data_IF_806443290672
#
_entry.id   IF_806443290672
#
_cell.length_a   1.000
_cell.length_b   1.000
_cell.length_c   1.000
_cell.angle_alpha   90.00
_cell.angle_beta   90.00
_cell.angle_gamma   90.00
#
_symmetry.space_group_name_H-M   'P 1'
#
loop_
_entity.id
_entity.type
_entity.pdbx_description
1 polymer ?
#
# COMPACT_ATOMS: atom_id res chain seq x y z
N UNK A 1 -18.87 13.49 -1.01
CA UNK A 1 -17.38 12.85 -0.15
C UNK A 1 -18.04 13.09 1.10
N UNK A 2 -17.54 12.44 1.92
CA UNK A 2 -17.60 12.22 3.39
C UNK A 2 -16.23 13.08 3.70
N UNK A 3 -16.11 13.92 4.69
CA UNK A 3 -15.21 14.59 5.30
C UNK A 3 -14.50 13.62 6.26
N UNK A 4 -12.74 14.00 6.27
CA UNK A 4 -12.21 13.43 7.50
C UNK A 4 -11.38 14.27 7.66
N UNK A 5 -10.76 13.95 8.94
CA UNK A 5 -9.68 15.15 9.81
C UNK A 5 -8.59 14.22 10.48
N UNK A 6 -7.20 15.18 10.34
CA UNK A 6 -6.41 14.43 10.51
C UNK A 6 -6.39 14.35 12.31
N UNK A 7 -6.86 14.59 12.84
CA UNK A 7 -7.32 13.80 14.01
C UNK A 7 -8.21 12.48 14.31
N UNK A 8 -9.17 12.38 13.18
CA UNK A 8 -9.73 10.91 12.97
C UNK A 8 -8.22 9.85 12.29
N UNK A 9 -7.27 10.37 11.43
CA UNK A 9 -6.67 9.66 10.75
C UNK A 9 -5.58 9.55 11.69
N UNK A 10 -5.39 10.01 12.62
CA UNK A 10 -4.34 9.77 13.92
C UNK A 10 -4.55 8.85 14.58
N UNK A 11 -6.27 9.17 15.03
CA UNK A 11 -6.76 7.74 16.04
C UNK A 11 -6.49 6.51 15.15
N UNK A 12 -6.99 6.36 14.19
CA UNK A 12 -6.70 5.14 13.38
C UNK A 12 -5.49 4.37 13.65
N UNK A 13 -4.27 5.27 13.58
CA UNK A 13 -2.78 5.16 13.80
C UNK A 13 -2.97 4.53 15.07
N UNK A 14 -2.98 5.31 16.62
CA UNK A 14 -3.16 4.68 17.66
C UNK A 14 -3.75 3.57 17.69
N UNK A 15 -5.35 3.00 17.05
CA UNK A 15 -6.06 1.68 17.54
C UNK A 15 -4.93 0.71 16.69
N UNK A 16 -4.39 1.12 15.81
CA UNK A 16 -3.50 0.02 15.22
C UNK A 16 -2.35 -0.28 16.09
N UNK A 17 -1.35 0.57 16.54
CA UNK A 17 0.01 0.73 17.19
C UNK A 17 -0.17 -0.17 18.22
N UNK A 18 -1.97 -0.20 19.09
CA UNK A 18 -2.25 -0.30 20.39
C UNK A 18 -2.80 -2.08 19.89
N UNK A 19 -3.01 -2.56 18.85
CA UNK A 19 -3.35 -4.37 18.40
C UNK A 19 -1.76 -4.72 18.47
N UNK A 20 -2.08 -6.05 19.66
CA UNK A 20 -1.06 -6.96 19.82
C UNK A 20 -0.75 -7.20 18.74
N UNK A 21 -1.58 -7.71 17.74
CA UNK A 21 -1.72 -8.36 16.12
C UNK A 21 -1.00 -7.39 15.39
N UNK A 22 -1.80 -6.12 14.60
CA UNK A 22 -1.66 -5.54 13.98
C UNK A 22 0.12 -4.69 14.11
N UNK A 23 0.31 -4.16 15.29
CA UNK A 23 1.35 -3.65 15.60
C UNK A 23 2.57 -4.22 15.80
N UNK A 24 2.52 -5.43 16.13
CA UNK A 24 2.99 -6.38 16.41
C UNK A 24 3.43 -6.78 14.96
N UNK A 25 2.98 -6.80 14.17
CA UNK A 25 3.27 -7.69 12.07
C UNK A 25 3.93 -6.30 11.89
N UNK A 26 3.85 -4.89 12.28
CA UNK A 26 4.44 -3.86 11.76
C UNK A 26 5.76 -3.54 12.42
N UNK A 27 6.21 -3.65 13.64
CA UNK A 27 7.41 -3.47 14.38
C UNK A 27 8.30 -4.76 13.73
N UNK A 28 7.31 -5.86 13.78
CA UNK A 28 8.77 -7.26 13.14
C UNK A 28 8.60 -6.65 11.82
N UNK A 29 8.15 -6.38 11.04
CA UNK A 29 8.00 -5.56 9.50
C UNK A 29 9.39 -4.54 9.14
N UNK A 30 9.22 -3.37 9.94
CA UNK A 30 10.16 -2.65 10.19
C UNK A 30 11.25 -3.14 10.39
N UNK A 31 11.50 -3.90 11.38
CA UNK A 31 12.83 -4.53 11.87
C UNK A 31 13.81 -4.90 10.44
N UNK A 32 12.91 -5.84 10.09
CA UNK A 32 13.23 -6.97 9.07
C UNK A 32 13.54 -5.76 7.79
N UNK A 33 12.92 -4.86 7.30
CA UNK A 33 13.10 -4.32 6.68
C UNK A 33 14.61 -3.23 6.90
N UNK A 34 14.68 -3.15 8.14
CA UNK A 34 15.75 -2.02 8.29
C UNK A 34 16.98 -2.90 8.47
N UNK A 35 17.26 -4.30 8.79
CA UNK A 35 17.81 -4.93 8.63
C UNK A 35 18.60 -5.61 7.13
N UNK A 36 17.71 -5.29 6.09
CA UNK A 36 17.59 -5.82 4.80
C UNK A 36 17.35 -4.69 4.12
N UNK A 37 17.57 -3.22 3.85
CA UNK A 37 17.05 -2.13 3.29
C UNK A 37 16.88 -1.79 1.93
N UNK A 38 18.01 -2.79 0.82
CA UNK A 38 17.83 -2.93 -0.40
C UNK A 38 17.38 -3.98 -1.43
N UNK A 39 17.11 -3.92 -2.75
CA UNK A 39 16.51 -4.83 -3.12
C UNK A 39 17.55 -5.87 -4.30
N UNK A 40 18.41 -5.79 -3.76
CA UNK A 40 19.54 -6.18 -4.95
C UNK A 40 19.43 -7.65 -5.17
N UNK A 41 19.96 -7.94 -6.56
CA UNK A 41 20.09 -9.31 -7.18
C UNK A 41 21.44 -10.46 -6.72
N UNK A 42 21.87 -9.48 -5.81
CA UNK A 42 22.94 -10.68 -4.76
C UNK A 42 22.36 -11.08 -3.53
N UNK A 43 21.20 -10.81 -3.45
CA UNK A 43 20.97 -11.13 -1.98
C UNK A 43 19.30 -11.36 -2.68
N UNK A 44 18.63 -12.26 -3.62
CA UNK A 44 17.49 -12.54 -3.36
C UNK A 44 16.63 -13.31 -2.14
N UNK A 45 17.55 -14.12 -1.41
CA UNK A 45 17.06 -14.60 -0.55
C UNK A 45 15.88 -13.42 0.94
N UNK A 46 16.79 -12.24 0.93
CA UNK A 46 16.68 -11.26 1.70
C UNK A 46 15.31 -10.49 1.21
N UNK A 47 15.13 -10.27 -0.32
CA UNK A 47 14.22 -9.59 -0.94
C UNK A 47 12.59 -10.47 -0.83
N UNK A 48 12.61 -11.89 -1.13
CA UNK A 48 11.82 -13.15 -1.26
C UNK A 48 11.43 -13.24 0.45
N UNK A 49 12.43 -12.79 1.00
CA UNK A 49 11.56 -12.77 2.51
C UNK A 49 10.80 -11.78 3.20
N UNK A 50 11.48 -10.39 2.23
CA UNK A 50 9.94 -8.95 2.55
C UNK A 50 8.99 -9.43 2.05
N UNK A 51 9.01 -9.85 0.74
CA UNK A 51 8.03 -10.37 0.31
C UNK A 51 7.01 -11.45 0.83
N UNK A 52 7.94 -12.49 1.58
CA UNK A 52 6.88 -13.13 2.47
C UNK A 52 6.42 -12.89 3.83
N UNK A 53 7.11 -11.83 4.19
CA UNK A 53 6.00 -11.18 5.47
C UNK A 53 5.09 -10.29 5.16
N UNK A 54 5.85 -9.52 3.58
CA UNK A 54 4.47 -8.93 3.21
C UNK A 54 2.92 -9.43 3.00
N UNK A 55 3.25 -10.47 2.23
CA UNK A 55 2.55 -11.58 1.97
C UNK A 55 1.40 -12.36 3.10
N UNK A 56 2.07 -12.44 4.59
CA UNK A 56 1.94 -13.10 5.74
C UNK A 56 0.97 -11.84 6.55
N UNK A 57 1.38 -10.64 6.69
CA UNK A 57 1.08 -9.48 7.20
C UNK A 57 -0.60 -8.75 6.49
N UNK A 58 0.00 -8.70 5.46
CA UNK A 58 -1.41 -7.94 4.37
C UNK A 58 -1.99 -8.49 3.57
N UNK A 59 -1.66 -10.19 3.62
CA UNK A 59 -2.54 -11.36 2.81
C UNK A 59 -2.76 -10.81 1.51
N UNK A 60 -1.43 -10.57 1.06
CA UNK A 60 -1.63 -10.86 -0.35
C UNK A 60 -2.28 -11.70 -1.15
N UNK A 61 -1.88 -13.26 -0.78
CA UNK A 61 -2.62 -14.55 -1.52
C UNK A 61 -1.32 -14.68 -2.58
N UNK A 62 -0.83 -14.46 -2.48
CA UNK A 62 0.05 -14.83 -3.80
C UNK A 62 0.70 -16.16 -4.07
N UNK A 63 0.42 -17.08 -3.11
CA UNK A 63 0.34 -18.04 -3.36
C UNK A 63 -1.11 -18.99 -3.88
N UNK A 64 -1.90 -17.93 -4.29
CA UNK A 64 -3.23 -18.47 -4.52
C UNK A 64 -3.48 -17.71 -6.11
N UNK A 65 -2.42 -16.83 -6.69
CA UNK A 65 -1.86 -16.25 -7.10
C UNK A 65 -0.77 -16.73 -8.41
N UNK A 66 -0.49 -18.24 -7.58
CA UNK A 66 0.50 -19.14 -8.08
C UNK A 66 1.69 -18.51 -8.31
N UNK A 67 1.69 -17.45 -7.86
CA UNK A 67 3.17 -16.44 -8.15
C UNK A 67 4.43 -17.25 -6.77
N UNK A 68 5.73 -17.27 -7.23
CA UNK A 68 6.54 -17.45 -5.84
C UNK A 68 7.58 -16.26 -5.63
N UNK A 69 7.91 -16.20 -4.34
CA UNK A 69 8.45 -15.07 -3.53
C UNK A 69 9.49 -14.85 -4.32
N UNK A 70 10.47 -15.87 -4.58
CA UNK A 70 11.80 -15.79 -5.31
C UNK A 70 11.37 -15.47 -6.78
N UNK A 71 11.01 -15.31 -7.31
CA UNK A 71 10.51 -14.84 -8.53
C UNK A 71 9.91 -13.33 -8.63
N UNK A 72 9.18 -13.12 -7.83
CA UNK A 72 8.97 -11.68 -7.84
C UNK A 72 10.33 -10.85 -6.84
N UNK A 73 10.62 -11.23 -6.47
CA UNK A 73 12.28 -10.97 -5.75
C UNK A 73 13.06 -10.27 -6.88
N UNK A 74 13.61 -11.70 -8.30
CA UNK A 74 14.41 -11.32 -9.07
C UNK A 74 13.64 -10.03 -9.96
N UNK A 75 11.59 -9.70 -9.88
CA UNK A 75 11.69 -9.12 -10.87
C UNK A 75 11.60 -7.78 -10.57
N UNK A 76 11.53 -7.59 -9.06
CA UNK A 76 12.12 -6.11 -8.47
C UNK A 76 13.73 -5.73 -8.26
N UNK A 77 14.20 -6.87 -8.05
CA UNK A 77 15.93 -6.97 -8.06
C UNK A 77 16.38 -6.62 -9.49
N UNK A 78 15.71 -6.52 -10.39
CA UNK A 78 16.13 -6.44 -11.52
C UNK A 78 16.87 -5.21 -11.77
N UNK A 79 17.81 -5.24 -11.82
CA UNK A 79 19.04 -3.63 -11.65
C UNK A 79 18.35 -2.60 -13.23
N UNK A 80 17.97 -3.15 -14.50
CA UNK A 80 17.48 -1.90 -15.05
C UNK A 80 16.06 -1.17 -14.46
N UNK A 81 15.53 -1.71 -13.45
CA UNK A 81 13.96 -1.26 -12.69
C UNK A 81 14.38 -0.45 -11.93
N UNK A 82 15.75 0.13 -11.50
CA UNK A 82 16.41 0.79 -10.69
C UNK A 82 15.15 0.88 -9.42
N UNK A 83 14.82 0.05 -8.99
CA UNK A 83 13.82 -0.08 -7.60
C UNK A 83 13.59 0.99 -6.63
N UNK A 84 14.94 0.92 -5.99
CA UNK A 84 15.52 1.64 -4.71
C UNK A 84 15.72 2.58 -5.31
N UNK A 85 16.11 3.04 -6.27
CA UNK A 85 16.15 4.79 -6.21
C UNK A 85 14.85 5.07 -6.85
N UNK A 86 14.33 4.52 -7.51
CA UNK A 86 12.60 5.28 -8.02
C UNK A 86 11.90 5.51 -6.59
N UNK A 87 11.71 4.72 -5.70
CA UNK A 87 11.35 4.67 -4.38
C UNK A 87 11.72 5.36 -3.75
N UNK A 88 12.93 5.68 -3.48
CA UNK A 88 13.48 7.05 -3.04
C UNK A 88 13.85 8.25 -3.46
N UNK A 89 13.54 8.18 -4.27
CA UNK A 89 13.18 9.55 -5.62
C UNK A 89 11.00 10.09 -5.60
N UNK A 90 10.54 8.93 -4.97
CA UNK A 90 9.20 8.73 -4.81
C UNK A 90 8.35 8.81 -6.74
N UNK A 91 9.00 7.97 -7.71
CA UNK A 91 8.54 7.59 -8.40
C UNK A 91 7.86 6.41 -8.34
N UNK A 92 6.24 6.64 -8.55
CA UNK A 92 5.37 5.89 -8.66
C UNK A 92 4.78 5.34 -10.11
N UNK A 93 5.78 5.64 -11.01
CA UNK A 93 5.95 4.39 -12.37
C UNK A 93 6.35 3.44 -12.08
N UNK A 94 7.19 3.61 -11.21
CA UNK A 94 8.29 1.67 -10.86
C UNK A 94 7.06 1.01 -10.68
N UNK A 95 5.64 1.26 -10.09
CA UNK A 95 4.35 0.39 -10.14
C UNK A 95 3.90 -0.03 -11.11
N UNK A 96 3.88 1.05 -12.00
CA UNK A 96 3.27 0.34 -13.43
C UNK A 96 3.63 -0.54 -13.98
N UNK A 97 5.44 -0.32 -14.32
CA UNK A 97 5.98 -0.85 -14.81
C UNK A 97 6.11 -2.47 -14.37
N UNK A 98 6.02 -2.61 -13.43
CA UNK A 98 6.32 -3.72 -12.37
C UNK A 98 4.57 -4.87 -12.90
N UNK A 99 3.79 -3.88 -12.92
CA UNK A 99 2.93 -4.39 -13.13
C UNK A 99 2.56 -4.69 -14.43
N UNK A 100 3.61 -4.74 -15.79
CA UNK A 100 3.64 -4.75 -16.59
C UNK A 100 4.45 -6.15 -17.42
N UNK A 101 5.01 -6.60 -16.13
CA UNK A 101 6.18 -7.80 -15.92
C UNK A 101 5.58 -9.18 -15.75
N UNK A 102 4.47 -9.63 -14.81
CA UNK A 102 4.03 -10.32 -14.23
C UNK A 102 2.61 -10.30 -15.30
N UNK A 103 2.49 -12.04 -15.44
CA UNK A 103 0.91 -12.16 -16.67
C UNK A 103 -0.08 -12.09 -15.47
N UNK A 104 -0.31 -12.45 -14.18
CA UNK A 104 -1.50 -12.23 -13.22
C UNK A 104 -1.22 -10.55 -12.85
N UNK A 105 -2.28 -9.52 -12.57
CA UNK A 105 -2.60 -8.50 -12.24
C UNK A 105 -2.05 -8.68 -10.33
N UNK A 106 -0.64 -8.27 -10.26
CA UNK A 106 -0.23 -8.23 -9.08
C UNK A 106 -0.51 -6.79 -8.14
N UNK A 107 -1.76 -5.89 -8.11
CA UNK A 107 -1.53 -4.09 -7.95
C UNK A 107 -1.85 -3.94 -6.60
N UNK A 108 -2.44 -4.94 -5.99
CA UNK A 108 -2.19 -4.93 -4.52
C UNK A 108 -1.36 -5.52 -3.57
N UNK A 109 -0.62 -5.89 -4.23
CA UNK A 109 0.82 -6.82 -3.77
C UNK A 109 2.24 -5.62 -4.03
N UNK A 110 2.10 -5.29 -5.47
CA UNK A 110 3.26 -4.18 -5.88
C UNK A 110 2.84 -2.89 -4.90
N UNK A 111 1.64 -2.42 -4.98
CA UNK A 111 1.40 -1.08 -4.30
C UNK A 111 1.57 -1.50 -2.80
N UNK A 112 1.56 -2.20 -1.97
CA UNK A 112 1.78 -2.48 -0.53
C UNK A 112 3.51 -2.67 -0.95
N UNK A 113 3.98 -2.79 -1.31
CA UNK A 113 5.65 -3.24 -1.71
C UNK A 113 6.31 -2.04 -1.74
N UNK A 114 5.57 -1.60 -2.56
CA UNK A 114 6.49 -0.13 -2.61
C UNK A 114 6.07 1.00 -1.86
N UNK A 115 5.04 0.73 -1.26
CA UNK A 115 4.05 1.92 0.24
C UNK A 115 5.15 1.23 1.18
N UNK A 116 5.25 0.18 1.21
CA UNK A 116 5.64 -0.20 2.78
C UNK A 116 7.44 -0.25 2.43
N UNK A 117 7.69 -0.30 1.61
CA UNK A 117 9.70 0.22 1.10
C UNK A 117 9.72 1.17 1.26
N UNK A 118 9.09 2.17 0.91
CA UNK A 118 9.21 4.38 0.80
C UNK A 118 9.24 4.89 2.49
N UNK A 119 7.74 3.96 2.52
CA UNK A 119 7.80 3.95 4.08
C UNK A 119 9.06 4.20 5.44
N UNK A 120 9.35 2.49 5.44
CA UNK A 120 10.04 1.64 6.28
C UNK A 120 11.97 2.07 5.90
N UNK A 121 12.18 2.72 4.96
CA UNK A 121 13.48 2.56 4.56
C UNK A 121 13.74 4.10 4.62
N UNK A 122 12.92 5.07 3.90
CA UNK A 122 13.19 6.34 3.58
C UNK A 122 12.11 7.18 3.81
N UNK A 123 11.50 6.64 4.90
CA UNK A 123 10.52 7.93 5.90
C UNK A 123 9.79 8.88 4.80
N UNK A 124 9.09 8.07 4.10
CA UNK A 124 8.37 9.07 2.94
C UNK A 124 7.34 8.31 2.89
N UNK A 125 6.30 8.97 2.14
CA UNK A 125 4.97 8.81 1.74
C UNK A 125 4.42 8.85 0.26
N UNK A 126 5.37 8.73 -0.86
CA UNK A 126 5.29 9.17 -1.90
C UNK A 126 4.32 8.03 -2.24
N UNK A 127 3.69 6.97 -2.11
CA UNK A 127 3.08 5.54 -2.57
C UNK A 127 1.37 5.66 -1.50
N UNK A 128 0.68 4.87 -2.56
CA UNK A 128 -0.25 4.49 -1.89
C UNK A 128 -0.50 2.73 -1.66
N UNK A 129 -0.97 2.33 -0.31
CA UNK A 129 -1.59 0.88 -0.46
C UNK A 129 -2.96 0.77 -1.66
N UNK A 130 -3.30 -0.21 -2.60
CA UNK A 130 -4.65 -0.77 -3.11
C UNK A 130 -4.52 -1.92 -2.43
N UNK A 131 -5.76 -1.96 -1.69
CA UNK A 131 -6.25 -3.34 -1.68
C UNK A 131 -8.02 -3.29 -1.33
N UNK A 132 -8.12 -4.75 -1.45
CA UNK A 132 -9.81 -4.51 -1.30
C UNK A 132 -10.55 -3.87 0.13
N UNK A 133 -9.80 -3.51 0.99
CA UNK A 133 -10.75 -3.20 1.91
C UNK A 133 -10.66 -1.18 1.36
N UNK A 134 -9.50 -1.03 1.33
CA UNK A 134 -9.44 0.59 0.84
C UNK A 134 -10.61 0.66 -0.58
N UNK A 135 -10.02 -0.17 -1.67
CA UNK A 135 -10.73 0.22 -2.86
C UNK A 135 -12.78 -0.30 -2.91
N UNK A 136 -12.94 -0.76 -1.90
CA UNK A 136 -14.30 -0.81 -1.85
C UNK A 136 -14.89 0.17 -1.39
N UNK A 137 -14.31 1.23 -0.68
CA UNK A 137 -15.27 2.16 0.00
C UNK A 137 -14.58 3.59 0.07
N UNK A 138 -13.50 3.49 -0.73
CA UNK A 138 -13.21 5.30 -1.55
C UNK A 138 -13.93 6.14 -2.12
N UNK A 139 -14.68 5.12 -2.85
CA UNK A 139 -16.13 6.46 -3.60
C UNK A 139 -16.52 7.23 -2.60
N UNK A 140 -16.87 6.89 -0.81
CA UNK A 140 -17.39 7.88 0.19
C UNK A 140 -16.36 8.83 -0.02
N UNK A 141 -15.16 8.92 -0.44
CA UNK A 141 -14.05 9.61 0.20
C UNK A 141 -13.55 10.23 -0.87
N UNK A 142 -14.27 10.68 -2.08
CA UNK A 142 -13.92 11.45 -2.81
C UNK A 142 -14.91 12.59 -3.91
N UNK A 143 -14.78 12.95 -4.28
CA UNK A 143 -15.97 13.47 -5.02
C UNK A 143 -15.56 13.50 -6.84
N UNK A 144 -14.38 12.75 -7.05
CA UNK A 144 -14.05 12.25 -8.58
C UNK A 144 -14.89 11.62 -9.01
N UNK A 145 -15.47 12.37 -10.23
CA UNK A 145 -16.86 11.75 -10.96
C UNK A 145 -16.55 10.16 -11.50
N UNK A 146 -15.40 9.91 -11.51
CA UNK A 146 -15.15 8.49 -12.28
C UNK A 146 -15.10 7.37 -11.05
N UNK A 147 -14.94 7.68 -10.07
CA UNK A 147 -15.28 6.83 -8.49
C UNK A 147 -16.39 7.01 -8.04
N UNK A 148 -17.27 6.40 -8.47
CA UNK A 148 -18.90 6.12 -8.22
C UNK A 148 -19.12 5.68 -6.82
N UNK A 149 -19.07 4.25 -7.05
CA UNK A 149 -19.29 2.94 -6.50
C UNK A 149 -18.68 2.25 -6.09
N UNK A 150 -18.79 1.07 -5.19
CA UNK A 150 -17.83 -0.19 -4.73
C UNK A 150 -16.73 -0.63 -5.74
N UNK A 151 -17.08 -0.83 -7.27
CA UNK A 151 -16.29 -1.38 -8.09
C UNK A 151 -15.24 -0.51 -9.15
N UNK A 152 -15.70 1.05 -8.32
CA UNK A 152 -14.80 2.16 -9.51
C UNK A 152 -13.99 2.15 -9.49
N UNK A 153 -12.93 2.04 -8.23
CA UNK A 153 -11.45 1.88 -8.24
C UNK A 153 -11.04 0.62 -8.87
N UNK A 154 -11.40 -0.43 -8.71
CA UNK A 154 -11.53 -1.45 -9.33
C UNK A 154 -11.18 -1.28 -11.00
N UNK A 155 -12.43 -0.82 -11.42
CA UNK A 155 -12.35 -0.40 -12.92
C UNK A 155 -11.64 0.68 -13.63
N UNK A 156 -11.62 1.65 -12.50
CA UNK A 156 -10.60 2.86 -13.22
C UNK A 156 -8.85 2.62 -12.79
N UNK A 157 -8.72 1.38 -11.91
CA UNK A 157 -7.14 1.92 -11.66
C UNK A 157 -6.40 0.08 -11.45
N UNK A 158 -7.37 -0.47 -11.12
CA UNK A 158 -6.42 -2.45 -11.30
C UNK A 158 -6.50 -2.92 -12.50
N UNK A 159 -7.93 -2.79 -13.05
CA UNK A 159 -7.77 -3.55 -14.03
C UNK A 159 -7.38 -2.68 -15.65
N UNK A 160 -6.83 -1.94 -15.59
CA UNK A 160 -6.02 -0.66 -16.42
C UNK A 160 -4.33 -0.95 -15.88
N UNK A 161 -4.47 -1.31 -14.71
CA UNK A 161 -3.08 -1.41 -14.44
C UNK A 161 -2.35 0.51 -13.74
N UNK A 162 -3.37 0.98 -13.48
CA UNK A 162 -3.04 2.72 -13.42
C UNK A 162 -2.34 2.77 -11.82
N UNK A 163 -1.35 2.85 -11.60
CA UNK A 163 -1.02 2.97 -10.21
C UNK A 163 -0.74 3.82 -9.88
N UNK A 164 -0.04 5.06 -10.77
CA UNK A 164 -0.04 6.45 -10.43
C UNK A 164 -1.29 7.24 -10.38
N UNK A 165 -2.65 6.64 -11.15
CA UNK A 165 -3.85 7.67 -11.21
C UNK A 165 -4.44 7.15 -9.66
N UNK A 166 -4.14 5.66 -9.08
CA UNK A 166 -4.32 5.41 -8.17
C UNK A 166 -3.92 6.21 -6.87
N UNK A 167 -2.46 6.51 -7.01
CA UNK A 167 -2.03 7.43 -5.70
C UNK A 167 -2.46 8.62 -5.93
N UNK A 168 -2.64 9.59 -7.53
CA UNK A 168 -3.35 10.78 -7.66
C UNK A 168 -4.73 10.96 -6.77
N UNK A 169 -5.42 9.79 -6.99
CA UNK A 169 -6.68 9.58 -6.53
C UNK A 169 -6.58 9.87 -4.84
N UNK A 170 -6.09 9.22 -4.32
CA UNK A 170 -5.61 9.33 -2.64
C UNK A 170 -4.91 10.93 -2.42
N UNK A 171 -3.99 11.04 -3.15
CA UNK A 171 -3.31 12.70 -2.67
C UNK A 171 -4.42 13.43 -2.88
N UNK A 172 -5.82 13.63 -3.88
CA UNK A 172 -6.26 14.56 -4.34
C UNK A 172 -7.94 14.50 -3.25
N UNK A 173 -7.77 13.15 -2.56
CA UNK A 173 -8.65 12.54 -1.42
C UNK A 173 -8.15 13.87 0.09
N UNK A 174 -7.05 13.66 0.27
CA UNK A 174 -6.31 14.45 1.31
C UNK A 174 -6.14 15.93 1.40
N UNK A 175 -6.00 16.66 -0.07
CA UNK A 175 -6.11 17.74 0.04
C UNK A 175 -7.38 18.38 -0.35
N UNK A 176 -8.11 17.31 -0.93
CA UNK A 176 -9.85 18.14 -0.85
C UNK A 176 -10.27 18.32 0.64
N UNK A 177 -9.80 17.33 1.80
CA UNK A 177 -9.94 17.39 3.43
C UNK A 177 -8.81 18.75 3.55
N UNK A 178 -7.80 19.16 3.27
CA UNK A 178 -6.68 19.97 3.71
C UNK A 178 -5.88 19.42 4.83
N UNK A 179 -5.73 18.36 4.42
CA UNK A 179 -4.62 17.09 5.37
C UNK A 179 -3.58 17.47 4.27
N UNK A 180 -2.41 17.92 5.17
CA UNK A 180 -1.18 18.12 5.05
C UNK A 180 -0.36 17.85 6.18
N UNK A 181 -0.29 16.44 5.84
CA UNK A 181 0.62 15.84 7.46
C UNK A 181 1.41 14.44 7.05
N UNK A 182 3.24 14.65 7.24
CA UNK A 182 3.47 13.20 7.11
C UNK A 182 2.53 11.79 7.16
N UNK A 183 3.14 11.02 6.19
CA UNK A 183 2.48 9.78 6.51
C UNK A 183 1.08 9.44 6.16
N UNK A 184 0.52 11.05 5.59
CA UNK A 184 -1.00 11.17 5.85
C UNK A 184 -1.70 9.86 4.52
N UNK A 185 -1.01 9.13 3.54
CA UNK A 185 -1.43 8.25 2.64
C UNK A 185 -1.84 7.22 3.88
N UNK A 186 -0.31 6.32 4.16
CA UNK A 186 -0.81 5.66 5.22
C UNK A 186 -1.48 5.27 6.55
N UNK A 187 -1.94 6.45 6.94
CA UNK A 187 -2.40 6.90 8.09
C UNK A 187 -4.26 7.04 7.50
N UNK A 188 -4.60 7.49 6.02
CA UNK A 188 -5.61 7.37 5.51
C UNK A 188 -6.05 5.60 4.91
N UNK A 189 -5.13 4.96 4.48
CA UNK A 189 -5.58 3.67 4.28
C UNK A 189 -5.53 2.80 5.64
N UNK A 190 -4.77 3.30 6.68
CA UNK A 190 -5.69 2.80 8.18
C UNK A 190 -6.76 3.09 8.72
N UNK A 191 -7.26 4.33 8.34
CA UNK A 191 -8.41 4.80 8.39
C UNK A 191 -9.21 4.09 7.80
N UNK A 192 -9.53 3.93 6.72
CA UNK A 192 -10.53 3.41 5.87
C UNK A 192 -10.23 1.93 6.09
N UNK A 193 -9.14 0.99 6.41
CA UNK A 193 -9.27 -0.14 6.94
C UNK A 193 -9.82 -0.38 8.18
N UNK A 194 -9.95 0.47 9.20
CA UNK A 194 -10.36 0.14 10.38
C UNK A 194 -12.00 0.71 10.87
N UNK A 195 -12.35 1.76 9.89
CA UNK A 195 -13.58 1.50 9.74
C UNK A 195 -14.73 0.54 9.04
N UNK A 196 -13.96 0.03 8.27
CA UNK A 196 -14.19 -1.64 7.89
C UNK A 196 -14.32 -2.78 8.95
N UNK A 197 -13.59 -2.65 10.33
CA UNK A 197 -13.49 -3.15 10.76
C UNK A 197 -14.80 -3.16 11.85
N UNK A 198 -15.50 -4.00 12.61
CA UNK A 198 -16.62 -3.84 13.52
C UNK A 198 -16.34 -3.27 14.48
N UNK A 199 -15.30 -4.06 14.87
CA UNK A 199 -14.79 -4.06 16.38
C UNK A 199 -13.95 -3.19 16.92
N UNK A 200 -13.23 -2.08 15.75
CA UNK A 200 -12.24 -1.21 16.21
C UNK A 200 -12.46 0.25 16.66
N UNK A 201 -13.88 0.32 16.25
CA UNK A 201 -14.37 1.85 16.19
C UNK A 201 -16.02 1.98 17.08
N UNK A 202 -16.74 0.37 17.27
CA UNK A 202 -17.58 0.45 18.23
C UNK A 202 -19.01 1.18 17.55
N UNK A 203 -18.78 0.76 16.15
CA UNK A 203 -20.20 1.33 15.47
C UNK A 203 -20.78 -0.10 14.96
N UNK A 204 -21.40 -0.93 15.59
CA UNK A 204 -22.20 -1.22 15.17
C UNK A 204 -23.68 -0.74 14.13
N UNK A 205 -23.57 -0.69 13.03
CA UNK A 205 -24.52 -0.24 12.30
C UNK A 205 -26.00 -1.00 13.06
#
# INVERSE_FOLDING_TARGET
MIKITIEQLNKAVEVIDDDEKYGGDEIALQKFFQQFPLNTPDDIPAVAAKIGLIDTFYSTNLRMQRMSATHLARIISDPELHFDERIEAGDTSVVDDLLQKPSSNLFSFFSKYATLHNYLIYDRDDFAIYDRSVSKDIYKYTNNPRIKSVNSAEDQYRKKRDYSGWVQLITGILEANQIDDPHAKRKLDWFIWSENKSDYFGTKR
#
